data_IF_506940506899
#
_entry.id   IF_506940506899
#
_cell.length_a   1.000
_cell.length_b   1.000
_cell.length_c   1.000
_cell.angle_alpha   90.00
_cell.angle_beta   90.00
_cell.angle_gamma   90.00
#
_symmetry.space_group_name_H-M   'P 1'
#
loop_
_entity.id
_entity.type
_entity.pdbx_description
1 polymer ?
#
# COMPACT_ATOMS: atom_id res chain seq x y z
N UNK A 1 8.61 12.77 -51.17
CA UNK A 1 7.53 12.27 -50.50
C UNK A 1 7.27 10.82 -49.49
N UNK A 2 7.51 9.82 -50.37
CA UNK A 2 7.48 8.90 -50.08
C UNK A 2 8.43 8.94 -48.54
N UNK A 3 9.74 9.28 -48.53
CA UNK A 3 10.79 9.35 -47.95
C UNK A 3 10.63 10.05 -46.30
N UNK A 4 10.08 10.92 -46.42
CA UNK A 4 9.22 11.84 -45.15
C UNK A 4 8.35 10.84 -44.42
N UNK A 5 7.37 10.41 -45.38
CA UNK A 5 6.55 9.70 -44.06
C UNK A 5 7.27 8.38 -43.80
N UNK A 6 7.73 7.75 -44.61
CA UNK A 6 8.71 6.76 -43.71
C UNK A 6 9.86 6.70 -42.99
N UNK A 7 10.06 8.16 -42.60
CA UNK A 7 11.15 9.05 -42.06
C UNK A 7 10.57 9.26 -40.49
N UNK A 8 8.97 9.87 -40.58
CA UNK A 8 8.03 9.90 -39.18
C UNK A 8 7.79 8.92 -39.04
N UNK A 9 7.26 7.77 -39.57
CA UNK A 9 6.73 6.28 -39.30
C UNK A 9 8.08 5.65 -38.40
N UNK A 10 9.45 5.53 -39.05
CA UNK A 10 10.45 5.06 -38.43
C UNK A 10 10.44 5.65 -36.72
N UNK A 11 10.18 6.85 -37.15
CA UNK A 11 10.40 8.10 -36.01
C UNK A 11 9.58 7.26 -34.91
N UNK A 12 8.00 7.03 -35.16
CA UNK A 12 7.09 6.57 -34.51
C UNK A 12 7.65 5.40 -33.68
N UNK A 13 8.09 4.51 -34.72
CA UNK A 13 7.93 3.30 -34.24
C UNK A 13 9.24 3.21 -32.83
N UNK A 14 10.24 3.57 -32.98
CA UNK A 14 11.36 4.24 -32.08
C UNK A 14 11.04 4.45 -30.90
N UNK A 15 10.45 5.78 -31.08
CA UNK A 15 9.60 6.19 -29.61
C UNK A 15 8.40 5.19 -29.05
N UNK A 16 7.59 4.09 -29.59
CA UNK A 16 7.15 3.14 -29.33
C UNK A 16 7.98 2.04 -28.78
N UNK A 17 8.96 1.80 -29.01
CA UNK A 17 9.85 0.58 -28.64
C UNK A 17 10.69 1.18 -27.69
N UNK A 18 11.04 2.61 -27.36
CA UNK A 18 11.36 2.70 -26.06
C UNK A 18 10.24 3.34 -24.61
N UNK A 19 8.89 3.16 -25.34
CA UNK A 19 8.29 3.38 -24.24
C UNK A 19 7.76 2.08 -23.73
N UNK A 20 7.52 1.10 -24.88
CA UNK A 20 7.26 -0.39 -24.09
C UNK A 20 9.12 -1.19 -23.58
N UNK A 21 10.33 -0.72 -23.24
CA UNK A 21 11.32 -0.62 -22.60
C UNK A 21 10.90 -0.01 -21.45
N UNK A 22 10.85 1.28 -21.04
CA UNK A 22 10.10 2.37 -20.30
C UNK A 22 8.77 1.35 -19.29
N UNK A 23 8.23 0.39 -19.79
CA UNK A 23 6.82 0.21 -19.41
C UNK A 23 7.35 -1.30 -18.94
N UNK A 24 7.92 -2.17 -19.51
CA UNK A 24 8.54 -3.32 -18.84
C UNK A 24 9.22 -3.28 -17.80
N UNK A 25 10.41 -2.28 -17.85
CA UNK A 25 11.05 -1.49 -16.51
C UNK A 25 9.79 -1.37 -15.33
N UNK A 26 9.15 -1.01 -15.47
CA UNK A 26 8.52 -0.29 -14.57
C UNK A 26 7.28 -1.73 -14.29
N UNK A 27 6.98 -2.68 -15.09
CA UNK A 27 6.55 -3.81 -14.56
C UNK A 27 7.27 -4.86 -13.27
N UNK A 28 8.69 -4.51 -14.36
CA UNK A 28 9.87 -5.36 -12.87
C UNK A 28 9.99 -4.43 -11.81
N UNK A 29 9.69 -3.30 -11.66
CA UNK A 29 9.95 -2.67 -10.37
C UNK A 29 8.84 -3.41 -10.06
N UNK A 30 7.59 -2.63 -10.13
CA UNK A 30 6.27 -3.17 -9.56
C UNK A 30 5.85 -4.37 -8.71
N UNK A 31 6.33 -5.68 -9.60
CA UNK A 31 6.55 -6.46 -9.20
C UNK A 31 7.48 -6.99 -7.68
N UNK A 32 8.60 -6.15 -8.47
CA UNK A 32 9.59 -6.11 -6.50
C UNK A 32 9.35 -5.77 -5.47
N UNK A 33 8.01 -4.40 -5.52
CA UNK A 33 7.39 -4.00 -4.74
C UNK A 33 6.40 -4.46 -3.81
N UNK A 34 5.89 -5.51 -5.00
CA UNK A 34 4.81 -5.86 -4.19
C UNK A 34 5.09 -7.47 -3.41
N UNK A 35 6.00 -7.82 -4.15
CA UNK A 35 6.68 -8.70 -2.94
C UNK A 35 7.78 -8.21 -1.94
N UNK A 36 7.91 -7.64 -1.81
CA UNK A 36 8.42 -6.79 -0.64
C UNK A 36 7.18 -6.57 0.42
N UNK A 37 6.13 -5.78 -0.32
CA UNK A 37 5.36 -5.24 0.24
C UNK A 37 4.42 -6.89 1.50
N UNK A 38 4.77 -7.82 0.49
CA UNK A 38 3.72 -8.91 0.89
C UNK A 38 4.25 -9.58 2.34
N UNK A 39 5.58 -9.57 1.60
CA UNK A 39 7.01 -9.92 2.91
C UNK A 39 6.62 -9.28 3.88
N UNK A 40 6.03 -7.61 3.92
CA UNK A 40 6.04 -7.16 5.52
C UNK A 40 4.70 -7.15 6.05
N UNK A 41 4.24 -7.66 5.03
CA UNK A 41 2.46 -7.53 5.54
C UNK A 41 2.55 -9.18 6.58
N UNK A 42 3.39 -10.41 5.51
CA UNK A 42 3.33 -11.38 6.71
C UNK A 42 4.02 -11.60 8.17
N UNK A 43 5.37 -10.69 7.86
CA UNK A 43 5.95 -9.94 9.25
C UNK A 43 5.40 -10.09 10.05
N UNK A 44 4.07 -8.78 9.65
CA UNK A 44 3.70 -8.06 10.57
C UNK A 44 2.55 -8.30 11.27
N UNK A 45 1.58 -9.17 10.82
CA UNK A 45 0.16 -10.08 11.23
C UNK A 45 0.98 -11.03 12.37
N UNK A 46 1.93 -11.55 12.69
CA UNK A 46 2.02 -12.19 14.28
C UNK A 46 1.98 -10.91 15.16
N UNK A 47 2.51 -10.27 15.04
CA UNK A 47 2.65 -9.10 16.15
C UNK A 47 1.75 -8.76 16.17
N UNK A 48 0.42 -8.29 15.28
CA UNK A 48 -0.88 -7.98 15.05
C UNK A 48 -1.47 -8.72 15.93
N UNK A 49 -1.69 -9.87 15.87
CA UNK A 49 -2.69 -10.86 15.97
C UNK A 49 -2.18 -10.96 17.58
N UNK A 50 -0.55 -11.22 18.52
CA UNK A 50 -0.27 -11.12 19.73
C UNK A 50 -0.83 -10.57 20.46
N UNK A 51 -0.26 -8.97 20.21
CA UNK A 51 -1.06 -7.48 20.66
C UNK A 51 -2.10 -7.76 20.99
N UNK A 52 -3.24 -7.74 20.23
CA UNK A 52 -4.15 -8.05 20.57
C UNK A 52 -4.62 -9.39 21.52
N UNK A 53 -4.05 -10.24 21.42
CA UNK A 53 -4.53 -11.04 22.33
C UNK A 53 -4.04 -10.48 23.51
N UNK A 54 -2.97 -10.06 23.77
CA UNK A 54 -2.46 -9.68 24.86
C UNK A 54 -3.85 -8.48 25.54
N UNK A 55 -4.14 -7.63 24.41
CA UNK A 55 -5.35 -6.20 24.74
C UNK A 55 -6.75 -7.40 25.05
N UNK A 56 -7.00 -8.03 25.22
CA UNK A 56 -7.80 -8.69 24.74
C UNK A 56 -8.51 -9.61 26.79
N UNK A 57 -7.13 -9.90 26.73
CA UNK A 57 -6.74 -10.81 28.14
C UNK A 57 -6.75 -9.70 29.04
N UNK A 58 -6.18 -8.23 28.93
CA UNK A 58 -5.84 -7.78 29.88
C UNK A 58 -7.30 -6.57 30.16
N UNK A 59 -8.60 -6.66 29.44
CA UNK A 59 -9.49 -6.04 29.27
C UNK A 59 -10.70 -7.79 30.43
N UNK A 60 -10.34 -8.85 29.76
CA UNK A 60 -11.04 -9.98 30.61
C UNK A 60 -10.60 -9.64 31.90
N UNK A 61 -9.37 -9.48 32.20
CA UNK A 61 -8.37 -9.58 33.81
C UNK A 61 -9.20 -8.73 34.66
N UNK A 62 -9.76 -7.93 34.10
CA UNK A 62 -10.52 -6.90 34.94
C UNK A 62 -9.86 -5.84 34.82
N UNK A 63 -8.96 -5.15 34.25
CA UNK A 63 -8.04 -3.97 34.20
C UNK A 63 -8.71 -3.12 33.24
N UNK A 64 -10.39 -2.84 33.99
CA UNK A 64 -10.76 -1.84 33.97
C UNK A 64 -10.60 -0.14 34.36
N UNK A 65 -9.26 -0.14 33.59
CA UNK A 65 -8.02 0.81 33.80
C UNK A 65 -8.88 2.02 33.59
N UNK A 66 -8.69 2.94 34.41
CA UNK A 66 -8.61 4.25 33.95
C UNK A 66 -8.29 4.90 32.62
N UNK A 67 -7.91 4.27 32.37
CA UNK A 67 -7.56 4.47 30.88
C UNK A 67 -8.54 4.48 29.59
N UNK A 68 -8.60 5.93 28.95
CA UNK A 68 -9.29 6.20 28.14
C UNK A 68 -9.38 5.54 26.84
N UNK A 69 -8.30 4.62 26.84
CA UNK A 69 -7.95 3.39 25.78
C UNK A 69 -8.95 1.84 25.63
N UNK A 70 -9.02 1.88 26.78
CA UNK A 70 -9.59 1.03 27.05
C UNK A 70 -11.27 0.96 27.38
N UNK A 71 -11.51 1.83 28.14
CA UNK A 71 -12.88 2.22 28.57
C UNK A 71 -13.05 3.10 27.43
N UNK A 72 -14.42 2.88 27.15
CA UNK A 72 -15.07 4.00 25.82
C UNK A 72 -15.77 4.74 26.41
N UNK A 73 -15.98 6.12 25.79
CA UNK A 73 -16.30 7.48 25.70
C UNK A 73 -17.74 7.27 25.98
N UNK A 74 -18.20 7.88 27.14
CA UNK A 74 -19.63 8.20 27.63
C UNK A 74 -20.38 8.95 26.15
N UNK A 75 -19.44 9.75 25.32
CA UNK A 75 -19.87 10.58 24.50
C UNK A 75 -18.82 10.66 23.37
N UNK A 76 -19.23 10.75 22.15
CA UNK A 76 -18.26 10.64 21.04
C UNK A 76 -18.68 12.13 20.13
N UNK A 77 -17.88 13.20 20.68
CA UNK A 77 -18.00 14.50 19.84
C UNK A 77 -16.82 14.62 18.71
N UNK A 78 -16.09 13.57 18.79
CA UNK A 78 -15.04 13.80 17.31
C UNK A 78 -14.57 12.64 16.88
N UNK A 79 -14.94 11.93 15.57
CA UNK A 79 -14.32 10.96 15.62
C UNK A 79 -13.22 11.21 13.86
N UNK A 80 -12.04 10.65 14.25
CA UNK A 80 -11.11 10.90 13.12
C UNK A 80 -11.30 9.49 12.62
N UNK A 81 -10.60 9.25 11.44
CA UNK A 81 -10.61 8.38 10.17
C UNK A 81 -9.28 8.59 9.67
N UNK A 82 -8.85 7.51 9.95
CA UNK A 82 -7.17 7.27 8.95
C UNK A 82 -7.68 6.48 8.17
N UNK A 83 -7.27 7.28 6.75
CA UNK A 83 -7.25 6.75 5.83
C UNK A 83 -5.75 6.12 5.09
N UNK A 84 -5.48 5.13 4.72
CA UNK A 84 -4.21 4.55 4.96
C UNK A 84 -4.55 3.97 2.68
N UNK A 85 -4.06 4.66 1.94
CA UNK A 85 -3.63 4.48 0.64
C UNK A 85 -2.84 4.63 -0.04
N UNK A 86 -2.79 4.01 -1.38
CA UNK A 86 -1.01 4.28 -1.86
C UNK A 86 -1.04 5.81 -2.52
N UNK A 87 0.39 6.24 -2.66
CA UNK A 87 0.83 7.64 -3.01
C UNK A 87 -0.08 7.51 -4.20
N UNK A 88 0.31 7.18 -4.85
CA UNK A 88 -0.07 7.06 -6.78
C UNK A 88 -0.87 5.97 -7.11
N UNK A 89 -2.08 6.36 -7.87
CA UNK A 89 -3.15 5.18 -8.41
C UNK A 89 -2.49 4.07 -8.74
N UNK A 90 -1.48 3.81 -8.88
CA UNK A 90 -0.82 2.59 -9.69
C UNK A 90 -0.88 1.26 -8.91
#
# INVERSE_FOLDING_TARGET
MAGGQERILRGRIRSVQATKKITRAMELIAASRIVKAQQRVAAAVPYSEQITEVVRDLAAGGASSDSPLLSGRKEIKHTCYVVITADRGL
#
